data_IF_092911783373
#
_entry.id   IF_092911783373
#
_cell.length_a   1.000
_cell.length_b   1.000
_cell.length_c   1.000
_cell.angle_alpha   90.00
_cell.angle_beta   90.00
_cell.angle_gamma   90.00
#
_symmetry.space_group_name_H-M   'P 1'
#
loop_
_entity.id
_entity.type
_entity.pdbx_description
1 polymer ?
#
# COMPACT_ATOMS: atom_id res chain seq x y z
N UNK A 1 2.97 -19.27 -2.34
CA UNK A 1 3.93 -17.87 -2.91
C UNK A 1 4.56 -17.43 -2.29
N UNK A 2 5.78 -17.02 -2.86
CA UNK A 2 6.68 -16.42 -2.35
C UNK A 2 7.04 -15.25 -1.79
N UNK A 3 8.09 -14.69 -0.71
CA UNK A 3 7.86 -13.22 -0.64
C UNK A 3 7.47 -12.21 -1.07
N UNK A 4 8.58 -12.15 -2.30
CA UNK A 4 8.22 -11.14 -3.21
C UNK A 4 7.37 -11.37 -4.11
N UNK A 5 6.62 -12.30 -4.22
CA UNK A 5 5.13 -11.86 -4.83
C UNK A 5 4.06 -11.64 -4.16
N UNK A 6 4.36 -11.90 -2.65
CA UNK A 6 3.36 -11.30 -1.73
C UNK A 6 3.69 -9.81 -1.58
N UNK A 7 4.82 -9.31 -1.45
CA UNK A 7 5.44 -8.34 -1.58
C UNK A 7 5.04 -7.13 -2.59
N UNK A 8 5.13 -7.43 -4.17
CA UNK A 8 4.34 -6.63 -5.38
C UNK A 8 3.15 -7.30 -5.19
N UNK A 9 2.02 -8.53 -4.74
CA UNK A 9 0.86 -7.96 -4.64
C UNK A 9 0.49 -6.55 -3.86
N UNK A 10 0.61 -6.64 -2.12
CA UNK A 10 0.66 -5.93 -1.64
C UNK A 10 0.87 -4.54 -1.93
N UNK A 11 1.76 -3.85 -2.76
CA UNK A 11 2.43 -3.33 -3.58
C UNK A 11 1.36 -2.31 -4.78
N UNK A 12 1.19 -3.10 -4.99
CA UNK A 12 0.11 -2.93 -6.58
C UNK A 12 -1.42 -2.67 -5.95
N UNK A 13 -2.10 -3.55 -4.74
CA UNK A 13 -3.01 -3.35 -3.94
C UNK A 13 -3.55 -1.73 -3.22
N UNK A 14 -2.03 -1.63 -2.81
CA UNK A 14 -1.91 0.05 -2.18
C UNK A 14 -1.80 1.30 -3.10
N UNK A 15 -1.10 0.87 -4.15
CA UNK A 15 -0.97 1.78 -4.76
C UNK A 15 -2.46 2.12 -5.49
N UNK A 16 -2.97 0.67 -5.80
CA UNK A 16 -4.59 1.49 -6.51
C UNK A 16 -5.70 1.90 -5.24
N UNK A 17 -5.53 1.86 -4.32
CA UNK A 17 -6.41 2.58 -3.28
C UNK A 17 -5.56 4.01 -3.22
N UNK A 18 -4.62 4.00 -2.87
CA UNK A 18 -4.09 5.63 -2.80
C UNK A 18 -4.25 6.00 -3.75
N UNK A 19 -4.14 6.02 -5.06
CA UNK A 19 -4.44 6.18 -6.84
C UNK A 19 -5.98 6.83 -6.40
N UNK A 20 -6.62 5.87 -6.25
CA UNK A 20 -8.54 5.99 -6.12
C UNK A 20 -8.63 7.02 -4.49
N UNK A 21 -7.65 7.75 -3.75
CA UNK A 21 -8.10 8.68 -2.83
C UNK A 21 -7.31 10.33 -3.54
N UNK A 22 -6.65 10.10 -3.75
CA UNK A 22 -6.17 10.87 -4.78
C UNK A 22 -7.11 11.64 -5.74
N UNK A 23 -7.48 10.38 -6.80
CA UNK A 23 -9.02 11.11 -7.62
C UNK A 23 -9.43 11.46 -6.75
N UNK A 24 -10.62 11.01 -5.70
CA UNK A 24 -11.27 11.28 -4.78
C UNK A 24 -10.77 12.76 -4.63
N UNK A 25 -9.94 13.53 -4.21
CA UNK A 25 -9.49 14.51 -3.40
C UNK A 25 -9.21 14.51 -2.09
N UNK A 26 -9.47 13.06 -1.61
CA UNK A 26 -8.65 12.76 -0.19
C UNK A 26 -7.26 12.63 -0.07
N UNK A 27 -6.47 12.52 -0.91
CA UNK A 27 -5.12 12.59 -0.66
C UNK A 27 -4.15 13.58 -1.73
N UNK A 28 -3.28 13.89 -1.19
CA UNK A 28 -1.97 14.62 -2.75
C UNK A 28 -1.42 13.55 -2.76
N UNK A 29 -1.12 13.99 -4.82
CA UNK A 29 -0.43 12.67 -5.27
C UNK A 29 1.31 13.16 -4.82
N UNK A 30 1.87 13.90 -4.01
CA UNK A 30 3.14 13.56 -3.51
C UNK A 30 2.86 13.56 -2.08
N UNK A 31 2.00 12.71 -1.53
CA UNK A 31 1.94 12.28 -0.70
C UNK A 31 3.39 10.96 0.27
N UNK A 32 3.81 11.32 1.32
CA UNK A 32 4.39 10.31 1.67
C UNK A 32 4.44 8.69 1.51
N UNK A 33 3.25 8.82 1.99
CA UNK A 33 2.82 7.10 2.01
C UNK A 33 3.43 6.32 0.49
N UNK A 34 2.77 7.04 -0.59
CA UNK A 34 3.88 6.44 -1.91
C UNK A 34 4.98 5.77 -2.30
N UNK A 35 5.92 7.37 -1.54
CA UNK A 35 7.16 6.72 -0.87
C UNK A 35 7.55 5.26 -0.40
N UNK A 36 6.62 4.79 0.37
CA UNK A 36 6.78 3.66 1.63
C UNK A 36 6.28 2.51 0.45
N UNK A 37 5.75 2.71 -0.72
CA UNK A 37 5.46 1.80 -1.58
C UNK A 37 6.92 1.42 -2.71
N UNK A 38 7.50 2.41 -2.56
CA UNK A 38 8.82 2.20 -3.63
C UNK A 38 9.90 1.54 -2.80
N UNK A 39 9.67 1.47 -1.32
CA UNK A 39 10.72 0.75 -0.28
C UNK A 39 10.32 -1.04 -0.62
N UNK A 40 11.10 -1.48 -0.30
CA UNK A 40 10.70 -3.13 -0.23
C UNK A 40 10.54 -3.55 1.20
N UNK A 41 9.84 -2.78 2.31
CA UNK A 41 9.86 -3.36 3.19
C UNK A 41 7.94 -3.43 3.88
N UNK A 42 8.23 -4.97 3.88
CA UNK A 42 6.68 -5.92 3.47
C UNK A 42 6.05 -5.20 5.14
N UNK A 43 6.98 -5.30 6.24
CA UNK A 43 6.29 -5.47 7.67
C UNK A 43 5.75 -3.78 7.52
N UNK A 44 6.25 -2.70 6.98
CA UNK A 44 5.77 -1.50 6.84
C UNK A 44 4.63 -1.46 5.62
N UNK A 45 4.85 -2.39 4.61
CA UNK A 45 3.40 -2.15 3.45
C UNK A 45 2.20 -2.65 4.42
N UNK A 46 2.62 -4.03 5.07
CA UNK A 46 1.23 -4.47 5.85
C UNK A 46 0.56 -3.57 7.52
N UNK A 47 1.28 -2.63 7.64
CA UNK A 47 0.84 -1.85 8.55
C UNK A 47 0.33 -0.55 7.74
N UNK A 48 0.95 -0.29 6.56
CA UNK A 48 0.08 0.79 6.13
C UNK A 48 -1.26 0.12 5.59
N UNK A 49 -1.40 -1.31 4.84
CA UNK A 49 -2.86 -1.97 4.62
C UNK A 49 -3.57 -2.08 5.55
N UNK A 50 -3.08 -2.41 6.81
CA UNK A 50 -3.82 -2.38 7.95
C UNK A 50 -5.13 -0.83 8.42
N UNK A 51 -4.07 -0.12 8.18
CA UNK A 51 -4.08 1.30 8.41
C UNK A 51 -5.76 2.09 7.35
N UNK A 52 -4.89 1.77 6.08
CA UNK A 52 -5.75 1.86 4.78
C UNK A 52 -7.35 0.90 4.99
N UNK A 53 -7.48 -0.05 5.31
CA UNK A 53 -8.20 -0.99 4.65
C UNK A 53 -9.23 -1.59 6.42
N UNK A 54 -8.48 -1.42 7.73
CA UNK A 54 -9.36 -1.89 8.43
C UNK A 54 -9.13 -3.01 9.17
N UNK A 55 -8.08 -3.67 8.33
CA UNK A 55 -7.81 -5.13 8.97
C UNK A 55 -6.46 -5.26 8.27
N UNK A 56 -5.80 -6.96 8.30
CA UNK A 56 -4.40 -6.82 8.30
C UNK A 56 -4.53 -7.53 6.63
N UNK A 57 -3.19 -7.47 6.35
CA UNK A 57 -3.14 -8.49 4.91
C UNK A 57 -2.78 -10.04 5.22
N UNK A 58 -3.73 -10.51 4.70
CA UNK A 58 -3.21 -12.34 4.81
C UNK A 58 -3.08 -12.93 3.32
N UNK A 59 -2.12 -14.02 3.42
CA UNK A 59 -1.43 -14.36 2.19
C UNK A 59 -2.60 -15.78 2.03
#
# INVERSE_FOLDING_TARGET
MTRQKQLQDIKEILLNELNYRVKCGEMSEDNSLFEMLEGNNFQALKGLYRRLFGYGYEC
#
